data_IF_313925953957
#
_entry.id   IF_313925953957
#
_cell.length_a   1.000
_cell.length_b   1.000
_cell.length_c   1.000
_cell.angle_alpha   90.00
_cell.angle_beta   90.00
_cell.angle_gamma   90.00
#
_symmetry.space_group_name_H-M   'P 1'
#
loop_
_entity.id
_entity.type
_entity.pdbx_description
1 polymer ?
#
# COMPACT_ATOMS: atom_id res chain seq x y z
N UNK A 1 -45.07 5.01 57.35
CA UNK A 1 -43.75 4.48 57.61
C UNK A 1 -43.48 3.99 55.92
N UNK A 2 -42.70 4.25 54.77
CA UNK A 2 -42.07 4.14 54.02
C UNK A 2 -43.19 3.55 53.09
N UNK A 3 -43.24 4.10 51.81
CA UNK A 3 -42.34 4.00 50.59
C UNK A 3 -42.07 2.42 49.94
N UNK A 4 -41.47 2.47 48.65
CA UNK A 4 -41.22 3.37 47.60
C UNK A 4 -41.16 2.46 45.82
N UNK A 5 -41.91 3.24 44.99
CA UNK A 5 -41.60 3.49 43.63
C UNK A 5 -41.10 2.26 42.47
N UNK A 6 -41.97 2.59 41.62
CA UNK A 6 -41.13 2.23 40.25
C UNK A 6 -41.47 1.17 39.41
N UNK A 7 -42.31 1.53 38.19
CA UNK A 7 -41.90 0.90 37.13
C UNK A 7 -41.98 -0.31 36.24
N UNK A 8 -42.88 -0.41 35.62
CA UNK A 8 -42.87 -1.24 34.27
C UNK A 8 -43.77 -1.82 33.27
N UNK A 9 -44.06 -1.01 31.99
CA UNK A 9 -44.55 -1.04 31.38
C UNK A 9 -44.65 -1.46 29.65
N UNK A 10 -44.25 -2.78 29.55
CA UNK A 10 -44.26 -3.68 28.75
C UNK A 10 -45.19 -3.91 27.68
N UNK A 11 -45.99 -4.01 26.71
CA UNK A 11 -46.53 -4.03 25.88
C UNK A 11 -45.79 -4.53 24.52
N UNK A 12 -46.62 -5.73 24.22
CA UNK A 12 -46.57 -6.71 22.73
C UNK A 12 -46.20 -6.26 21.68
N UNK A 13 -45.94 -6.58 20.85
CA UNK A 13 -45.24 -6.20 19.50
C UNK A 13 -44.88 -7.55 18.65
N UNK A 14 -45.89 -8.78 18.69
CA UNK A 14 -46.13 -9.59 17.05
C UNK A 14 -44.93 -9.85 16.75
N UNK A 15 -44.88 -11.38 16.84
CA UNK A 15 -44.76 -12.46 15.25
C UNK A 15 -44.39 -12.43 13.97
N UNK A 16 -42.72 -13.03 13.83
CA UNK A 16 -43.39 -14.36 12.43
C UNK A 16 -41.77 -14.61 12.13
N UNK A 17 -41.57 -15.54 12.46
CA UNK A 17 -40.48 -16.25 11.83
C UNK A 17 -40.17 -16.64 10.04
N UNK A 18 -38.97 -16.12 8.95
CA UNK A 18 -38.75 -16.90 8.32
C UNK A 18 -37.02 -17.35 8.44
N UNK A 19 -37.24 -18.94 8.16
CA UNK A 19 -36.12 -19.15 8.23
C UNK A 19 -35.54 -18.86 6.84
N UNK A 20 -34.12 -18.83 6.63
CA UNK A 20 -33.29 -18.43 5.47
C UNK A 20 -32.22 -18.97 5.26
N UNK A 21 -31.40 -19.72 5.14
CA UNK A 21 -30.29 -20.38 4.24
C UNK A 21 -29.18 -19.86 4.44
N UNK A 22 -28.14 -20.68 5.38
CA UNK A 22 -26.97 -20.58 4.99
C UNK A 22 -26.55 -20.80 4.18
N UNK A 23 -26.46 -19.93 3.39
CA UNK A 23 -25.59 -19.28 2.35
C UNK A 23 -24.16 -18.73 2.50
N UNK A 24 -23.00 -19.54 1.64
CA UNK A 24 -21.78 -18.42 1.94
C UNK A 24 -21.31 -17.27 1.67
N UNK A 25 -21.61 -16.03 2.38
CA UNK A 25 -20.92 -15.19 2.17
C UNK A 25 -19.75 -15.05 2.91
N UNK A 26 -18.84 -15.10 1.93
CA UNK A 26 -17.44 -14.99 2.34
C UNK A 26 -17.30 -13.53 1.79
N UNK A 27 -16.72 -12.61 2.56
CA UNK A 27 -16.50 -11.11 2.48
C UNK A 27 -16.05 -10.72 0.77
N UNK A 28 -16.49 -9.70 0.03
CA UNK A 28 -16.46 -9.18 -1.02
C UNK A 28 -14.79 -9.01 -0.98
N UNK A 29 -13.77 -10.15 -1.65
CA UNK A 29 -12.71 -9.61 -2.04
C UNK A 29 -12.50 -8.22 -2.70
N UNK A 30 -12.17 -7.00 -1.69
CA UNK A 30 -12.65 -5.92 -1.74
C UNK A 30 -11.15 -5.26 -3.08
N UNK A 31 -11.32 -4.45 -3.95
CA UNK A 31 -10.64 -4.22 -5.15
C UNK A 31 -9.13 -3.83 -4.48
N UNK A 32 -8.88 -3.44 -3.20
CA UNK A 32 -7.58 -3.27 -2.69
C UNK A 32 -6.59 -4.16 -2.44
N UNK A 33 -7.15 -5.16 -2.33
CA UNK A 33 -6.31 -6.91 -1.45
C UNK A 33 -5.88 -6.91 -3.02
N UNK A 34 -6.69 -6.94 -4.47
CA UNK A 34 -6.02 -7.21 -5.39
C UNK A 34 -5.23 -6.00 -6.26
N UNK A 35 -5.23 -5.05 -5.83
CA UNK A 35 -4.33 -4.00 -6.22
C UNK A 35 -2.96 -3.77 -5.42
N UNK A 36 -2.86 -4.67 -4.09
CA UNK A 36 -2.01 -4.95 -3.23
C UNK A 36 -1.12 -6.19 -3.43
N UNK A 37 -1.86 -7.37 -3.98
CA UNK A 37 -1.16 -8.40 -4.99
C UNK A 37 -0.79 -7.59 -5.78
N UNK A 38 -1.05 -6.93 -6.67
CA UNK A 38 -0.45 -6.27 -7.96
C UNK A 38 0.94 -5.35 -7.86
N UNK A 39 1.10 -4.64 -6.61
CA UNK A 39 1.93 -3.83 -5.92
C UNK A 39 2.88 -5.31 -5.62
N UNK A 40 2.75 -5.95 -4.84
CA UNK A 40 4.02 -7.39 -4.08
C UNK A 40 4.37 -8.06 -6.02
N UNK A 41 3.79 -8.12 -6.81
CA UNK A 41 3.91 -8.40 -8.10
C UNK A 41 4.96 -7.76 -8.70
N UNK A 42 5.52 -6.17 -8.75
CA UNK A 42 5.83 -5.51 -8.71
C UNK A 42 7.30 -5.23 -8.18
N UNK A 43 7.20 -5.88 -7.13
CA UNK A 43 8.61 -6.00 -6.34
C UNK A 43 9.14 -7.74 -6.00
N UNK A 44 8.43 -8.58 -6.96
CA UNK A 44 8.85 -9.84 -7.40
C UNK A 44 8.10 -10.82 -5.70
N UNK A 45 8.00 -10.01 -5.10
CA UNK A 45 8.06 -10.83 -3.47
C UNK A 45 6.54 -10.37 -2.55
N UNK A 46 5.68 -11.44 -1.87
CA UNK A 46 5.31 -11.22 -1.24
C UNK A 46 4.61 -10.93 0.05
N UNK A 47 4.51 -9.65 0.76
CA UNK A 47 4.92 -9.82 2.23
C UNK A 47 3.50 -9.77 2.61
N UNK A 48 3.64 -9.63 4.09
CA UNK A 48 2.57 -9.57 4.77
C UNK A 48 2.77 -8.17 5.51
N UNK A 49 1.76 -7.73 5.68
CA UNK A 49 1.51 -5.91 6.46
C UNK A 49 2.74 -6.56 8.08
N UNK A 50 2.58 -7.50 8.54
CA UNK A 50 3.48 -7.45 9.46
C UNK A 50 5.39 -7.79 9.22
N UNK A 51 5.80 -8.34 8.10
CA UNK A 51 6.96 -8.64 7.22
C UNK A 51 6.93 -7.37 6.86
N UNK A 52 6.28 -6.42 6.33
CA UNK A 52 6.60 -5.52 5.15
C UNK A 52 7.29 -4.12 6.28
N UNK A 53 6.17 -4.15 7.78
CA UNK A 53 6.47 -3.06 8.86
C UNK A 53 7.50 -3.53 9.36
N UNK A 54 8.40 -4.44 9.24
CA UNK A 54 9.39 -5.14 10.11
C UNK A 54 10.83 -4.97 9.50
N UNK A 55 10.25 -4.30 8.36
CA UNK A 55 11.24 -3.88 7.65
C UNK A 55 12.10 -2.17 7.95
N UNK A 56 11.53 -1.56 8.64
CA UNK A 56 11.45 -0.37 9.01
C UNK A 56 12.33 -0.25 10.05
N UNK A 57 13.78 0.46 9.77
CA UNK A 57 14.86 0.55 10.90
C UNK A 57 14.30 1.44 11.81
N UNK A 58 13.16 2.55 11.92
CA UNK A 58 12.99 3.52 12.73
C UNK A 58 13.65 4.16 12.53
N UNK A 59 14.36 4.52 11.29
CA UNK A 59 14.99 5.97 11.10
C UNK A 59 14.27 7.11 11.23
N UNK A 60 13.37 7.78 11.13
CA UNK A 60 12.20 8.90 11.18
C UNK A 60 12.52 9.71 9.90
N UNK A 61 13.26 9.39 8.75
CA UNK A 61 13.07 9.99 7.69
C UNK A 61 11.86 10.13 6.78
N UNK A 62 11.16 9.08 6.94
CA UNK A 62 9.77 9.47 6.50
C UNK A 62 8.83 10.11 7.49
N UNK A 63 9.29 10.79 8.60
CA UNK A 63 8.53 11.54 9.50
C UNK A 63 8.59 13.22 9.43
N UNK A 64 9.29 13.53 8.29
CA UNK A 64 9.51 14.50 7.93
C UNK A 64 8.34 15.42 6.36
N UNK A 65 7.55 16.08 5.75
CA UNK A 65 7.04 16.28 5.11
C UNK A 65 7.75 16.39 3.92
N UNK A 66 6.95 15.53 3.16
CA UNK A 66 7.72 15.41 1.89
C UNK A 66 6.81 16.63 0.46
N UNK A 67 7.53 17.44 -0.28
CA UNK A 67 6.91 18.27 -1.22
C UNK A 67 6.90 17.59 -2.73
N UNK A 68 6.38 17.92 -3.67
CA UNK A 68 6.82 17.64 -5.20
C UNK A 68 7.39 18.60 -5.69
N UNK A 69 8.66 18.54 -5.76
CA UNK A 69 9.66 19.43 -6.36
C UNK A 69 10.46 19.01 -7.72
N UNK A 70 10.41 19.71 -8.69
CA UNK A 70 11.61 19.72 -10.24
C UNK A 70 11.02 17.79 -10.28
N UNK A 71 10.13 17.05 -10.42
CA UNK A 71 9.12 16.37 -10.71
C UNK A 71 9.84 15.28 -9.84
N UNK A 72 10.05 15.74 -8.63
CA UNK A 72 10.80 14.15 -7.63
C UNK A 72 9.80 14.63 -6.33
N UNK A 73 9.82 13.51 -5.12
CA UNK A 73 9.68 14.12 -4.04
C UNK A 73 10.68 14.22 -3.63
N UNK A 74 10.73 15.62 -2.27
CA UNK A 74 11.97 15.59 -1.65
C UNK A 74 10.96 16.05 -0.14
N UNK A 75 11.82 15.56 0.59
CA UNK A 75 12.00 15.81 2.25
C UNK A 75 12.05 17.41 2.48
N UNK A 76 10.90 17.93 3.30
CA UNK A 76 11.04 19.58 4.10
C UNK A 76 12.22 18.94 5.38
N UNK A 77 12.43 20.62 5.65
CA UNK A 77 12.91 20.62 7.55
C UNK A 77 11.32 20.58 8.18
N UNK A 78 11.14 20.29 7.61
CA UNK A 78 9.02 20.34 8.81
C UNK A 78 9.08 19.34 9.34
N UNK A 79 9.36 18.83 10.64
CA UNK A 79 9.42 17.27 11.65
C UNK A 79 7.26 16.95 11.79
N UNK A 80 7.37 15.97 11.59
CA UNK A 80 6.04 15.50 13.00
C UNK A 80 6.24 15.98 13.96
N UNK A 81 4.92 16.10 14.36
CA UNK A 81 4.73 16.76 15.77
C UNK A 81 5.30 15.35 16.91
N UNK A 82 5.11 14.60 16.31
CA UNK A 82 5.44 13.03 17.56
C UNK A 82 6.89 12.81 16.90
N UNK A 83 7.84 13.20 15.91
CA UNK A 83 9.17 12.74 15.67
C UNK A 83 9.74 13.74 17.12
N UNK A 84 10.86 12.41 17.47
CA UNK A 84 12.09 13.69 18.53
C UNK A 84 13.44 13.79 17.68
N UNK A 85 13.35 14.73 17.20
CA UNK A 85 14.48 15.22 16.04
C UNK A 85 15.76 14.90 16.71
N UNK A 86 16.00 14.47 17.85
CA UNK A 86 17.83 14.40 18.29
C UNK A 86 17.97 12.85 18.18
N UNK A 87 17.35 12.47 17.95
CA UNK A 87 17.74 10.46 17.32
C UNK A 87 16.63 10.20 16.63
N UNK A 88 15.93 11.04 15.60
CA UNK A 88 15.27 10.45 14.41
C UNK A 88 14.19 9.62 14.65
N UNK A 89 13.76 9.41 16.18
CA UNK A 89 12.77 8.73 16.52
C UNK A 89 11.13 8.83 16.46
N UNK A 90 10.18 8.38 16.42
CA UNK A 90 8.74 8.26 16.29
C UNK A 90 7.86 7.90 17.15
N UNK A 91 8.03 8.83 18.50
CA UNK A 91 7.34 8.39 19.97
C UNK A 91 6.43 7.68 20.18
N UNK A 92 5.45 7.55 19.21
CA UNK A 92 4.28 6.61 18.92
C UNK A 92 4.53 5.95 17.67
N UNK A 93 5.31 5.31 17.37
CA UNK A 93 5.65 4.44 16.21
C UNK A 93 4.33 3.64 15.77
N UNK A 94 4.00 2.28 17.20
CA UNK A 94 2.78 1.87 17.01
C UNK A 94 1.34 2.08 16.46
N UNK A 95 1.00 3.22 17.47
CA UNK A 95 -0.11 3.74 16.92
C UNK A 95 -0.08 5.09 16.28
N UNK A 96 0.85 5.57 15.13
CA UNK A 96 1.06 6.79 14.38
C UNK A 96 0.13 7.44 13.61
N UNK A 97 -0.45 6.39 13.03
CA UNK A 97 -2.03 6.85 12.23
C UNK A 97 -2.95 7.05 12.92
N UNK A 98 -3.18 6.76 14.46
CA UNK A 98 -4.36 7.13 15.22
C UNK A 98 -3.61 8.39 15.60
N UNK A 99 -2.17 8.90 16.16
CA UNK A 99 -1.83 9.88 16.94
C UNK A 99 -1.56 11.42 14.98
N UNK A 100 -0.88 11.02 14.24
CA UNK A 100 -1.43 11.70 13.06
C UNK A 100 -2.08 11.74 12.23
N UNK A 101 -3.00 11.83 11.93
CA UNK A 101 -4.07 11.49 10.69
C UNK A 101 -3.48 11.39 9.39
N UNK A 102 -2.37 12.73 9.05
CA UNK A 102 -1.35 12.78 8.14
C UNK A 102 0.01 11.70 8.02
N UNK A 103 0.00 10.89 9.02
CA UNK A 103 1.17 9.71 8.57
C UNK A 103 0.76 8.76 7.70
N UNK A 104 1.52 8.91 6.86
CA UNK A 104 1.09 8.06 5.65
C UNK A 104 2.12 6.40 5.97
N UNK A 105 1.19 5.34 5.28
CA UNK A 105 1.43 4.38 5.08
C UNK A 105 2.63 4.05 4.23
N UNK A 106 3.92 3.81 4.62
CA UNK A 106 4.60 3.20 3.69
C UNK A 106 4.24 1.98 3.13
N UNK A 107 3.71 2.29 1.86
CA UNK A 107 3.09 0.69 0.75
C UNK A 107 4.38 0.51 -0.31
N UNK A 108 4.16 -0.34 -0.77
CA UNK A 108 5.52 -0.73 -2.11
C UNK A 108 5.12 0.25 -3.01
N UNK A 109 4.15 0.63 -3.45
CA UNK A 109 3.14 1.48 -4.07
C UNK A 109 3.98 2.83 -3.93
N UNK A 110 4.43 3.19 -2.52
CA UNK A 110 5.20 4.72 -2.36
C UNK A 110 6.61 5.01 -2.38
N UNK A 111 7.45 3.33 -1.78
CA UNK A 111 8.74 3.30 -2.51
C UNK A 111 8.84 3.17 -3.86
N UNK A 112 7.83 2.48 -4.76
CA UNK A 112 8.49 2.86 -6.34
C UNK A 112 7.72 4.15 -6.67
N UNK A 113 7.30 4.94 -5.98
CA UNK A 113 7.11 6.87 -6.43
C UNK A 113 8.28 7.57 -6.18
N UNK A 114 9.12 7.21 -5.48
CA UNK A 114 10.57 7.57 -5.03
C UNK A 114 10.39 8.74 -3.79
N UNK A 115 9.07 8.47 -3.11
CA UNK A 115 8.71 9.68 -2.45
C UNK A 115 9.75 9.35 -0.64
N UNK A 116 10.48 8.19 -0.70
CA UNK A 116 11.28 7.84 0.48
C UNK A 116 12.82 7.87 -0.28
N UNK A 117 13.93 8.74 1.01
CA UNK A 117 14.91 8.78 0.94
C UNK A 117 15.82 7.50 0.23
N UNK A 118 17.11 7.80 -0.72
CA UNK A 118 17.82 6.24 -1.00
C UNK A 118 18.31 5.79 -0.02
N UNK A 119 18.24 5.80 0.95
CA UNK A 119 18.81 5.39 2.49
C UNK A 119 18.39 4.70 3.24
N UNK A 120 16.53 4.35 2.92
CA UNK A 120 15.67 4.01 3.26
C UNK A 120 15.60 2.53 2.67
N UNK A 121 15.29 1.71 4.15
CA UNK A 121 15.17 0.26 3.96
C UNK A 121 14.95 -0.06 3.16
N UNK A 122 13.08 0.56 3.04
CA UNK A 122 12.09 0.34 2.30
C UNK A 122 12.86 0.19 0.34
N UNK A 123 13.67 1.19 0.55
CA UNK A 123 13.89 1.33 -0.85
C UNK A 123 14.93 0.71 -1.02
N UNK A 124 16.28 0.35 -0.20
CA UNK A 124 17.10 -0.84 -0.05
C UNK A 124 16.71 -2.25 -0.45
N UNK A 125 15.18 -2.68 -0.01
CA UNK A 125 14.75 -3.78 -0.41
C UNK A 125 14.46 -3.79 -1.26
N UNK A 126 13.99 -2.80 -2.24
CA UNK A 126 13.35 -2.85 -3.61
C UNK A 126 14.72 -2.56 -4.55
N UNK A 127 15.78 -1.86 -3.92
CA UNK A 127 17.18 -2.54 -4.99
C UNK A 127 17.90 -3.85 -4.80
N UNK A 128 17.42 -4.50 -3.70
CA UNK A 128 17.56 -5.75 -3.57
C UNK A 128 16.83 -6.82 -4.31
N UNK A 129 15.82 -6.29 -4.91
CA UNK A 129 14.46 -7.26 -5.31
C UNK A 129 14.95 -6.90 -7.19
N UNK A 130 15.31 -5.72 -7.75
CA UNK A 130 15.64 -5.06 -8.94
C UNK A 130 16.78 -6.43 -9.24
N UNK A 131 17.95 -6.20 -8.35
CA UNK A 131 19.30 -7.00 -8.35
C UNK A 131 19.30 -8.41 -8.98
N UNK A 132 18.50 -9.61 -7.79
CA UNK A 132 18.20 -10.52 -7.77
C UNK A 132 17.00 -10.86 -8.40
N UNK A 133 15.71 -10.24 -8.86
CA UNK A 133 14.41 -10.88 -9.32
C UNK A 133 14.80 -10.80 -11.26
N UNK A 134 15.27 -8.89 -11.67
CA UNK A 134 15.64 -8.39 -12.76
C UNK A 134 16.58 -8.00 -13.25
N UNK A 135 17.83 -9.03 -12.74
CA UNK A 135 19.66 -9.21 -12.85
C UNK A 135 19.95 -7.71 -13.06
N UNK A 136 19.20 -6.51 -12.35
CA UNK A 136 19.72 -5.40 -12.16
C UNK A 136 18.63 -4.54 -13.85
N UNK A 137 18.24 -5.00 -14.02
CA UNK A 137 16.97 -4.19 -15.10
C UNK A 137 16.10 -3.55 -14.14
N UNK A 138 15.77 -2.00 -14.04
CA UNK A 138 14.76 -1.51 -13.17
C UNK A 138 13.33 -1.62 -13.99
N UNK A 139 12.43 -2.09 -13.89
CA UNK A 139 11.50 -2.80 -14.13
C UNK A 139 10.74 -1.37 -14.40
N UNK A 140 10.82 -0.47 -13.76
CA UNK A 140 9.86 1.20 -13.82
C UNK A 140 11.10 1.82 -14.71
N UNK A 141 11.89 1.45 -15.22
CA UNK A 141 12.58 2.56 -16.28
C UNK A 141 12.63 1.68 -17.19
N UNK A 142 12.22 0.26 -17.05
CA UNK A 142 11.68 -0.32 -18.65
C UNK A 142 10.66 0.83 -19.72
N UNK A 143 11.24 0.76 -20.98
CA UNK A 143 10.23 1.43 -21.33
C UNK A 143 8.77 1.65 -21.58
N UNK A 144 8.22 2.13 -21.27
CA UNK A 144 6.71 1.99 -21.35
C UNK A 144 6.71 2.40 -22.71
N UNK A 145 6.30 0.89 -23.41
CA UNK A 145 6.26 0.43 -24.88
C UNK A 145 5.81 1.31 -25.61
N UNK A 146 5.55 2.23 -25.80
CA UNK A 146 5.59 3.63 -26.74
C UNK A 146 5.58 3.42 -28.02
N UNK A 147 6.10 2.38 -28.67
CA UNK A 147 5.93 1.46 -29.41
C UNK A 147 5.35 0.57 -29.87
N UNK A 148 4.20 0.11 -29.76
CA UNK A 148 3.58 -0.48 -30.31
C UNK A 148 1.98 0.01 -30.24
N UNK A 149 2.09 1.37 -30.14
CA UNK A 149 1.04 2.20 -30.56
C UNK A 149 0.79 2.21 -32.40
N UNK A 150 1.86 2.55 -32.91
CA UNK A 150 1.77 2.59 -34.62
C UNK A 150 1.20 1.29 -34.73
N UNK A 151 -0.54 0.72 -35.46
CA UNK A 151 -0.69 -0.32 -36.02
C UNK A 151 0.15 -0.75 -37.22
N UNK A 152 0.77 -0.17 -38.29
CA UNK A 152 1.91 -0.75 -39.09
C UNK A 152 2.85 -1.71 -38.56
N UNK A 153 3.53 -1.17 -37.04
CA UNK A 153 4.19 -1.75 -36.26
C UNK A 153 4.40 -3.03 -35.73
N UNK A 154 2.81 -2.91 -35.36
CA UNK A 154 2.28 -4.04 -34.81
C UNK A 154 2.06 -5.53 -35.57
N UNK A 155 1.35 -4.63 -37.32
CA UNK A 155 1.36 -5.75 -37.72
C UNK A 155 2.32 -5.95 -38.81
N UNK A 156 3.82 -5.31 -38.84
CA UNK A 156 4.99 -5.57 -39.42
C UNK A 156 5.61 -6.89 -38.11
N UNK A 157 5.46 -6.60 -37.00
CA UNK A 157 6.08 -7.83 -35.85
C UNK A 157 4.83 -8.81 -36.56
N UNK A 158 3.74 -9.36 -36.30
CA UNK A 158 2.80 -9.99 -36.63
C UNK A 158 3.50 -10.73 -37.66
N UNK A 159 3.50 -10.66 -39.05
CA UNK A 159 4.43 -10.96 -40.18
C UNK A 159 5.36 -11.18 -40.10
N UNK A 160 6.53 -10.63 -39.39
CA UNK A 160 7.73 -10.96 -39.02
C UNK A 160 7.59 -12.96 -38.30
N UNK A 161 6.93 -12.65 -36.96
CA UNK A 161 6.90 -13.81 -36.00
C UNK A 161 6.25 -15.00 -36.97
N UNK A 162 5.07 -14.66 -37.98
CA UNK A 162 4.57 -15.69 -38.68
C UNK A 162 5.45 -16.29 -39.42
N UNK A 163 6.70 -15.53 -39.95
CA UNK A 163 7.55 -16.39 -41.14
C UNK A 163 8.46 -16.58 -40.27
N UNK A 164 8.86 -16.78 -39.33
CA UNK A 164 9.99 -17.55 -38.72
C UNK A 164 9.31 -19.03 -37.34
N UNK A 165 7.89 -19.04 -37.61
CA UNK A 165 6.81 -19.95 -37.41
C UNK A 165 6.93 -21.26 -38.46
N UNK A 166 7.22 -20.74 -39.67
CA UNK A 166 6.82 -21.73 -40.92
C UNK A 166 8.55 -21.45 -41.37
#
# INVERSE_FOLDING_TARGET
MSGFDSTGEETMGWVVAVRGILSAMAPPRTRSKLLQQRVHVLLGRVYSESEWEALCNHCGECCYKAEWVDDRWVATEDPCSYLRVSDNHCRVYARRFEAEPECSRVTPSVVLQGMLPEGCTYVDEMHQIIEDDFEGEDPRLAPRAKNLQNPRERRRARRVARRRSG
#
